data_IF_364186398152
#
_entry.id   IF_364186398152
#
_cell.length_a   1.000
_cell.length_b   1.000
_cell.length_c   1.000
_cell.angle_alpha   90.00
_cell.angle_beta   90.00
_cell.angle_gamma   90.00
#
_symmetry.space_group_name_H-M   'P 1'
#
loop_
_entity.id
_entity.type
_entity.pdbx_description
1 polymer ?
#
# COMPACT_ATOMS: atom_id res chain seq x y z
N UNK A 1 7.57 -4.64 18.84
CA UNK A 1 6.71 -6.08 18.54
C UNK A 1 7.49 -6.48 16.86
N UNK A 2 8.29 -7.29 17.07
CA UNK A 2 8.92 -7.81 15.73
C UNK A 2 7.98 -8.64 15.05
N UNK A 3 7.38 -8.01 14.00
CA UNK A 3 6.39 -8.35 12.91
C UNK A 3 6.62 -9.90 12.18
N UNK A 4 5.76 -10.53 12.47
CA UNK A 4 6.16 -11.59 11.60
C UNK A 4 5.73 -11.15 9.96
N UNK A 5 6.54 -12.40 8.81
CA UNK A 5 5.71 -12.30 7.09
C UNK A 5 4.28 -12.05 7.34
N UNK A 6 4.32 -12.83 7.72
CA UNK A 6 2.33 -13.89 7.61
C UNK A 6 2.11 -12.63 8.28
N UNK A 7 2.12 -12.11 9.37
CA UNK A 7 1.11 -10.72 9.66
C UNK A 7 1.64 -9.58 9.16
N UNK A 8 2.29 -8.99 8.33
CA UNK A 8 2.73 -8.44 7.60
C UNK A 8 2.25 -8.53 6.49
N UNK A 9 1.97 -9.76 5.56
CA UNK A 9 1.37 -9.57 4.35
C UNK A 9 0.09 -9.22 4.90
N UNK A 10 -0.32 -10.26 5.54
CA UNK A 10 -1.93 -10.13 6.11
C UNK A 10 -2.53 -8.52 6.12
N UNK A 11 -1.51 -7.92 7.17
CA UNK A 11 -2.01 -6.20 7.41
C UNK A 11 -1.97 -5.63 6.43
N UNK A 12 -1.05 -5.83 4.97
CA UNK A 12 -0.83 -5.09 4.19
C UNK A 12 -2.34 -5.76 3.27
N UNK A 13 -2.68 -6.51 3.39
CA UNK A 13 -3.86 -7.21 2.57
C UNK A 13 -5.13 -6.59 2.55
N UNK A 14 -5.41 -6.59 4.43
CA UNK A 14 -6.58 -5.92 4.81
C UNK A 14 -6.71 -4.67 5.11
N UNK A 15 -5.14 -3.61 4.63
CA UNK A 15 -5.40 -2.33 4.62
C UNK A 15 -5.93 -2.28 3.33
N UNK A 16 -5.36 -3.25 2.17
CA UNK A 16 -5.27 -2.87 0.76
C UNK A 16 -7.04 -3.17 0.69
N UNK A 17 -7.74 -3.73 1.16
CA UNK A 17 -8.83 -4.54 1.02
C UNK A 17 -10.49 -3.23 1.84
N UNK A 18 -9.61 -2.97 2.56
CA UNK A 18 -10.69 -2.19 3.59
C UNK A 18 -10.26 -0.82 3.29
N UNK A 19 -9.74 -0.20 3.19
CA UNK A 19 -8.93 1.26 3.04
C UNK A 19 -8.70 1.64 1.10
N UNK A 20 -7.62 0.75 0.82
CA UNK A 20 -7.24 1.15 -0.56
C UNK A 20 -8.26 0.99 -1.73
N UNK A 21 -9.11 -0.17 -1.73
CA UNK A 21 -10.03 0.15 -2.45
C UNK A 21 -11.17 0.83 -2.61
N UNK A 22 -11.77 1.14 -1.64
CA UNK A 22 -12.85 2.05 -1.41
C UNK A 22 -12.30 3.60 -1.86
N UNK A 23 -11.37 3.85 -1.19
CA UNK A 23 -10.85 5.36 -1.95
C UNK A 23 -10.58 5.12 -2.96
N UNK A 24 -9.75 4.16 -3.65
CA UNK A 24 -9.15 4.32 -5.15
C UNK A 24 -10.60 4.03 -6.01
N UNK A 25 -11.74 3.45 -5.48
CA UNK A 25 -13.12 3.21 -6.09
C UNK A 25 -13.70 4.85 -6.50
N UNK A 26 -13.68 5.37 -5.13
CA UNK A 26 -14.07 6.68 -5.08
C UNK A 26 -13.09 7.98 -5.49
N UNK A 27 -11.98 7.94 -5.82
CA UNK A 27 -10.74 8.27 -6.25
C UNK A 27 -11.12 8.68 -7.90
N UNK A 28 -11.38 7.44 -8.59
CA UNK A 28 -11.39 6.84 -9.90
C UNK A 28 -13.19 7.83 -10.38
N UNK A 29 -13.78 7.41 -10.14
CA UNK A 29 -15.08 8.25 -10.09
C UNK A 29 -15.11 9.88 -10.03
N UNK A 30 -14.44 10.36 -9.10
CA UNK A 30 -14.01 11.82 -9.09
C UNK A 30 -13.25 12.37 -9.99
N UNK A 31 -12.41 11.30 -10.50
CA UNK A 31 -11.57 11.90 -12.12
C UNK A 31 -12.41 11.52 -13.27
N UNK A 32 -13.81 10.72 -13.29
CA UNK A 32 -14.13 10.75 -14.17
C UNK A 32 -15.77 11.67 -13.97
N UNK A 33 -15.82 12.70 -13.40
CA UNK A 33 -16.32 13.68 -12.90
C UNK A 33 -17.98 13.18 -12.44
N UNK A 34 -17.56 11.88 -11.56
CA UNK A 34 -18.76 11.42 -10.58
C UNK A 34 -19.64 10.47 -11.29
N UNK A 35 -19.14 10.13 -12.57
CA UNK A 35 -19.70 9.10 -13.55
C UNK A 35 -19.26 7.75 -13.25
N UNK A 36 -20.33 6.75 -13.35
CA UNK A 36 -19.29 5.26 -13.54
C UNK A 36 -18.58 5.17 -15.14
N UNK A 37 -17.52 5.54 -14.78
CA UNK A 37 -16.48 5.06 -15.90
C UNK A 37 -15.28 4.20 -15.65
N UNK A 38 -15.54 2.83 -15.64
CA UNK A 38 -14.99 1.63 -16.19
C UNK A 38 -13.47 2.02 -15.93
N UNK A 39 -13.29 2.24 -17.50
CA UNK A 39 -12.21 2.26 -17.90
C UNK A 39 -11.11 3.15 -17.31
N UNK A 40 -11.57 4.68 -16.59
CA UNK A 40 -11.30 5.20 -15.62
C UNK A 40 -10.64 4.73 -14.49
N UNK A 41 -11.73 4.16 -14.23
CA UNK A 41 -11.25 3.47 -12.61
C UNK A 41 -10.56 2.17 -12.76
N UNK A 42 -10.59 1.60 -13.68
CA UNK A 42 -9.59 0.27 -13.79
C UNK A 42 -8.00 0.76 -13.89
N UNK A 43 -7.73 1.54 -14.30
CA UNK A 43 -6.30 2.15 -14.09
C UNK A 43 -5.86 3.08 -12.75
N UNK A 44 -6.34 2.99 -11.84
CA UNK A 44 -5.70 3.30 -10.73
C UNK A 44 -6.40 2.14 -9.51
N UNK A 45 -7.12 1.48 -9.90
CA UNK A 45 -7.29 0.22 -9.27
C UNK A 45 -6.04 -0.43 -9.54
N UNK A 46 -5.75 -0.90 -10.75
CA UNK A 46 -4.36 -1.49 -11.36
C UNK A 46 -3.17 -0.87 -10.56
N UNK A 47 -3.16 0.12 -10.66
CA UNK A 47 -1.86 0.96 -10.31
C UNK A 47 -1.51 0.40 -8.77
N UNK A 48 -3.05 0.47 -7.90
CA UNK A 48 -2.97 0.44 -6.37
C UNK A 48 -2.52 -1.15 -6.46
N UNK A 49 -2.59 -2.23 -6.88
CA UNK A 49 -2.46 -3.52 -7.38
C UNK A 49 -1.15 -3.31 -7.23
N UNK A 50 -0.74 -2.93 -8.59
CA UNK A 50 1.07 -2.92 -8.57
C UNK A 50 1.43 -2.15 -7.15
N UNK A 51 1.50 -1.23 -6.85
CA UNK A 51 2.17 -0.81 -5.51
C UNK A 51 1.76 -1.82 -4.15
N UNK A 52 0.86 -2.58 -4.04
CA UNK A 52 0.52 -3.50 -2.97
C UNK A 52 1.14 -5.01 -3.21
N UNK A 53 1.23 -5.16 -4.55
CA UNK A 53 2.06 -6.30 -5.11
C UNK A 53 3.82 -6.12 -5.26
N UNK A 54 4.22 -4.91 -5.66
CA UNK A 54 5.65 -4.29 -4.48
C UNK A 54 6.19 -4.33 -3.77
N UNK A 55 5.18 -4.10 -2.64
CA UNK A 55 5.36 -4.09 -1.21
C UNK A 55 5.45 -5.49 -0.88
N UNK A 56 4.58 -6.46 -1.66
CA UNK A 56 4.32 -7.86 -0.87
C UNK A 56 5.62 -8.27 -1.65
N UNK A 57 6.13 -8.41 -2.58
CA UNK A 57 7.44 -8.70 -2.97
C UNK A 57 8.78 -7.84 -1.86
N UNK A 58 8.44 -6.77 -1.92
CA UNK A 58 9.81 -6.29 -0.93
C UNK A 58 9.36 -6.48 0.21
N UNK A 59 8.15 -7.31 1.15
CA UNK A 59 8.32 -7.44 2.50
C UNK A 59 9.26 -8.40 2.86
N UNK A 60 9.44 -9.65 2.49
CA UNK A 60 11.09 -10.50 2.59
C UNK A 60 11.73 -9.81 2.72
N UNK A 61 12.42 -8.80 1.91
CA UNK A 61 13.69 -8.08 1.16
C UNK A 61 13.49 -7.22 2.99
N UNK A 62 12.60 -6.21 3.16
CA UNK A 62 12.60 -5.60 4.27
C UNK A 62 12.87 -6.29 5.93
N UNK A 63 11.93 -7.29 6.07
CA UNK A 63 12.58 -8.33 7.14
C UNK A 63 13.95 -8.46 7.55
N UNK A 64 14.46 -9.09 6.18
CA UNK A 64 15.89 -9.59 6.13
C UNK A 64 16.64 -8.14 6.74
N UNK A 65 16.73 -7.34 6.08
CA UNK A 65 17.25 -5.94 6.36
C UNK A 65 16.60 -5.64 7.62
N UNK A 66 15.87 -5.27 7.93
CA UNK A 66 15.63 -5.63 9.39
C UNK A 66 16.31 -6.56 10.71
N UNK A 67 16.49 -7.45 9.91
CA UNK A 67 17.11 -8.99 10.81
C UNK A 67 18.64 -8.45 11.45
N UNK A 68 19.20 -7.81 10.08
CA UNK A 68 20.79 -7.25 9.92
C UNK A 68 20.83 -5.90 10.68
N UNK A 69 19.92 -5.06 11.60
CA UNK A 69 20.03 -4.34 12.78
C UNK A 69 19.88 -5.06 14.02
N UNK A 70 20.77 -4.09 15.10
CA UNK A 70 21.25 -4.90 16.53
C UNK A 70 19.69 -4.55 17.40
N UNK A 71 19.03 -3.57 17.32
CA UNK A 71 17.65 -3.73 17.58
C UNK A 71 16.37 -4.84 16.86
N UNK A 72 16.49 -5.11 15.61
CA UNK A 72 15.48 -5.61 14.69
C UNK A 72 14.35 -5.17 15.11
N UNK A 73 14.16 -4.12 15.41
CA UNK A 73 12.84 -3.32 14.80
C UNK A 73 13.39 -1.80 14.29
N UNK A 74 11.94 -1.42 13.03
CA UNK A 74 12.08 -0.75 12.35
C UNK A 74 11.03 0.31 13.12
N UNK A 75 11.36 1.83 12.98
CA UNK A 75 10.49 2.45 12.98
C UNK A 75 9.65 3.15 12.53
N UNK A 76 8.06 3.34 12.27
CA UNK A 76 6.86 3.66 11.34
C UNK A 76 7.67 4.58 10.45
N UNK A 77 8.70 5.13 10.60
CA UNK A 77 9.08 6.52 10.07
C UNK A 77 9.64 5.64 8.48
N UNK A 78 10.24 4.60 8.68
CA UNK A 78 11.13 3.74 7.64
C UNK A 78 10.15 2.67 7.06
N UNK A 79 8.98 2.50 7.72
CA UNK A 79 7.70 1.96 7.15
C UNK A 79 7.15 3.06 5.94
N UNK A 80 6.26 3.96 6.86
CA UNK A 80 6.56 5.10 5.90
C UNK A 80 7.25 5.47 4.42
N UNK A 81 8.58 5.31 4.63
CA UNK A 81 9.52 5.88 3.70
C UNK A 81 9.38 5.03 2.37
N UNK A 82 9.69 3.24 2.98
CA UNK A 82 9.91 2.34 2.31
C UNK A 82 8.26 2.33 1.52
N UNK A 83 7.28 2.72 1.79
CA UNK A 83 5.88 2.94 1.15
C UNK A 83 6.07 4.35 0.07
N UNK A 84 6.47 4.99 0.07
CA UNK A 84 7.13 5.99 -0.73
C UNK A 84 8.38 5.66 -1.53
N UNK A 85 9.18 4.88 -1.50
CA UNK A 85 9.79 3.64 -2.33
C UNK A 85 9.17 3.04 -3.04
N UNK A 86 8.40 2.34 -2.75
CA UNK A 86 7.78 1.01 -3.13
C UNK A 86 6.54 2.06 -4.62
N UNK A 87 5.75 3.04 -3.92
CA UNK A 87 4.94 4.26 -4.92
C UNK A 87 6.08 4.63 -5.98
N UNK A 88 7.61 5.28 -5.62
CA UNK A 88 8.20 5.45 -6.84
C UNK A 88 8.52 4.68 -8.20
N UNK A 89 9.04 3.04 -7.26
CA UNK A 89 9.06 2.10 -8.29
C UNK A 89 8.25 1.95 -9.08
N UNK A 90 7.01 1.77 -8.96
CA UNK A 90 5.98 1.49 -9.44
C UNK A 90 5.55 3.01 -10.56
N UNK A 91 5.63 4.36 -10.22
CA UNK A 91 5.10 5.23 -10.55
C UNK A 91 6.70 4.66 -12.00
N UNK A 92 7.88 4.88 -11.70
CA UNK A 92 8.59 4.73 -13.41
C UNK A 92 8.63 3.82 -13.84
N UNK A 93 7.98 2.81 -13.42
CA UNK A 93 8.04 1.33 -14.34
C UNK A 93 7.22 1.88 -15.05
N UNK A 94 5.96 2.40 -14.09
CA UNK A 94 4.57 2.50 -15.55
C UNK A 94 4.87 3.83 -16.09
N UNK A 95 5.96 4.59 -15.71
CA UNK A 95 5.91 5.65 -16.79
C UNK A 95 7.05 5.29 -17.73
N UNK A 96 7.63 3.99 -17.88
CA UNK A 96 8.71 3.68 -18.48
C UNK A 96 8.22 2.66 -19.41
N UNK A 97 6.47 2.60 -19.32
CA UNK A 97 5.85 1.38 -20.36
C UNK A 97 6.22 0.23 -20.11
N UNK A 98 6.89 -0.05 -18.85
CA UNK A 98 7.47 -1.78 -18.53
C UNK A 98 6.13 -2.09 -17.42
N UNK A 99 5.23 -1.39 -17.53
CA UNK A 99 4.04 -2.18 -16.81
C UNK A 99 2.47 -2.20 -17.69
N UNK A 100 2.34 -3.60 -18.57
CA UNK A 100 1.72 -3.38 -19.57
C UNK A 100 0.15 -3.02 -19.68
N UNK A 101 0.08 -3.20 -18.31
CA UNK A 101 -1.67 -2.87 -17.96
C UNK A 101 -1.64 -1.38 -17.23
N UNK A 102 -0.53 -0.98 -17.53
CA UNK A 102 -1.17 0.52 -16.86
C UNK A 102 -0.58 1.10 -18.39
N UNK A 103 -1.23 2.08 -18.69
CA UNK A 103 -1.21 3.05 -19.80
C UNK A 103 -0.16 4.38 -19.51
N UNK A 104 0.86 4.26 -20.28
CA UNK A 104 1.82 5.24 -20.18
C UNK A 104 1.56 6.88 -19.85
N UNK A 105 0.22 7.04 -20.99
CA UNK A 105 -0.52 8.58 -20.82
C UNK A 105 -0.79 8.69 -19.94
N UNK A 106 -1.32 8.07 -18.75
CA UNK A 106 -2.25 8.06 -17.55
C UNK A 106 -0.79 8.54 -16.40
N UNK A 107 0.48 8.36 -16.64
CA UNK A 107 1.77 8.73 -16.05
C UNK A 107 2.30 9.80 -16.27
N UNK A 108 2.00 10.77 -16.98
CA UNK A 108 3.16 11.62 -17.63
C UNK A 108 3.50 12.52 -16.64
N UNK A 109 2.36 12.94 -15.75
CA UNK A 109 2.27 13.62 -14.68
C UNK A 109 2.53 13.08 -13.70
N UNK A 110 3.60 13.85 -12.59
CA UNK A 110 3.18 13.21 -11.08
C UNK A 110 1.78 13.07 -10.42
N UNK A 111 1.27 14.76 -10.59
CA UNK A 111 0.75 14.93 -9.59
C UNK A 111 -0.67 14.37 -9.03
N UNK A 112 -1.12 13.07 -10.12
CA UNK A 112 -2.49 12.79 -9.92
C UNK A 112 -2.71 11.45 -9.33
N UNK A 113 -1.30 10.89 -9.56
CA UNK A 113 -0.88 9.15 -9.19
C UNK A 113 -0.58 9.54 -8.06
N UNK A 114 0.73 10.79 -7.60
CA UNK A 114 0.97 10.89 -6.27
C UNK A 114 -0.22 11.37 -5.35
N UNK A 115 -1.33 12.05 -6.07
CA UNK A 115 -2.51 12.56 -5.00
C UNK A 115 -3.03 11.03 -5.12
N UNK A 116 -3.44 10.37 -5.91
CA UNK A 116 -4.20 8.98 -5.32
C UNK A 116 -3.30 8.32 -4.01
N UNK A 117 -2.21 8.02 -4.71
CA UNK A 117 -1.13 7.38 -3.84
C UNK A 117 -1.00 8.21 -2.48
N UNK A 118 -1.30 9.20 -2.06
CA UNK A 118 -1.47 10.16 -0.59
C UNK A 118 -2.80 9.74 -0.05
N UNK A 119 -3.87 9.93 -0.72
CA UNK A 119 -4.87 9.38 -0.07
C UNK A 119 -5.41 8.30 0.23
N UNK A 120 -4.75 7.46 -0.38
CA UNK A 120 -4.63 6.07 0.00
C UNK A 120 -3.69 5.58 1.71
N UNK A 121 -2.40 6.41 1.06
CA UNK A 121 -1.60 6.05 2.01
C UNK A 121 -1.90 6.20 3.43
N UNK A 122 -2.06 7.96 3.53
CA UNK A 122 -2.29 8.74 4.70
C UNK A 122 -3.56 7.93 5.62
N UNK A 123 -4.55 7.86 5.16
CA UNK A 123 -5.41 6.88 5.98
C UNK A 123 -5.10 5.65 6.06
N UNK A 124 -4.94 4.71 5.85
CA UNK A 124 -4.41 3.56 5.93
C UNK A 124 -2.99 3.00 6.99
N UNK A 125 -2.26 4.41 6.67
CA UNK A 125 -1.06 4.61 7.62
C UNK A 125 -1.41 4.98 9.23
N UNK A 126 -2.69 6.44 9.07
CA UNK A 126 -3.22 6.74 10.57
C UNK A 126 -4.01 4.85 10.81
N UNK A 127 -5.04 4.46 10.24
CA UNK A 127 -5.26 3.33 10.64
C UNK A 127 -4.27 2.23 11.30
N UNK A 128 -3.38 2.05 10.70
CA UNK A 128 -2.00 0.84 11.15
C UNK A 128 -1.88 1.52 12.73
N UNK A 129 -1.34 2.49 12.68
CA UNK A 129 -0.49 3.57 13.92
C UNK A 129 -1.89 3.18 14.98
N UNK A 130 -3.23 3.83 14.95
CA UNK A 130 -3.86 3.44 15.67
C UNK A 130 -5.33 2.39 15.72
N UNK A 131 -6.31 2.89 15.39
CA UNK A 131 -7.17 1.98 15.07
C UNK A 131 -7.55 0.44 15.00
N UNK A 132 -6.37 -0.06 14.11
CA UNK A 132 -5.69 -1.08 13.81
C UNK A 132 -5.35 -2.31 15.23
N UNK A 133 -4.47 -1.29 16.45
CA UNK A 133 -4.13 -1.50 17.52
C UNK A 133 -4.76 -1.62 18.44
N UNK A 134 -6.04 -0.62 18.53
CA UNK A 134 -7.29 -0.74 19.58
C UNK A 134 -8.38 -1.78 19.50
N UNK A 135 -8.46 -2.01 17.93
CA UNK A 135 -9.77 -3.10 18.23
C UNK A 135 -9.74 -3.78 17.76
N UNK A 136 -7.78 -4.50 17.53
CA UNK A 136 -7.49 -5.96 17.55
C UNK A 136 -6.79 -6.15 18.41
N UNK A 137 -7.06 -6.39 19.26
CA UNK A 137 -5.98 -6.06 20.70
C UNK A 137 -4.91 -7.75 20.32
N UNK A 138 -5.05 -8.73 19.87
CA UNK A 138 -4.86 -9.88 19.70
C UNK A 138 -3.57 -9.55 18.32
N UNK A 139 -4.12 -9.06 17.66
CA UNK A 139 -3.36 -8.85 16.64
C UNK A 139 -1.90 -8.44 16.85
N UNK A 140 -1.72 -7.26 17.39
CA UNK A 140 -1.04 -6.82 18.59
C UNK A 140 0.30 -7.42 19.05
N UNK A 141 -0.55 -8.49 19.58
CA UNK A 141 0.80 -9.34 20.77
C UNK A 141 0.85 -10.81 19.79
N UNK A 142 0.40 -11.16 18.55
CA UNK A 142 1.06 -11.82 17.59
C UNK A 142 1.51 -11.42 16.28
N UNK A 143 2.26 -10.29 16.78
CA UNK A 143 3.04 -9.87 15.55
C UNK A 143 2.45 -9.35 14.23
N UNK A 144 1.21 -8.97 14.63
CA UNK A 144 0.21 -8.55 12.99
C UNK A 144 -0.28 -9.63 12.04
N UNK A 145 -0.52 -10.49 12.98
CA UNK A 145 -1.40 -11.78 12.79
C UNK A 145 -2.77 -12.08 13.02
N UNK A 146 -3.80 -11.88 11.93
CA UNK A 146 -5.24 -12.64 12.59
C UNK A 146 -5.29 -14.19 12.74
N UNK A 147 -6.29 -14.25 13.32
CA UNK A 147 -6.54 -15.58 13.24
C UNK A 147 -6.29 -16.76 13.95
N UNK A 148 -4.93 -16.74 14.99
CA UNK A 148 -4.37 -17.91 15.73
C UNK A 148 -5.62 -17.92 17.15
N UNK A 149 -6.65 -19.04 16.89
CA UNK A 149 -7.05 -19.49 18.57
C UNK A 149 -5.83 -20.27 19.45
#
# INVERSE_FOLDING_TARGET
>A
MIPTLSGRLQTRIFLFLVIGLPITILFGMAQAGWRWDWSVVQIYLWFLCAVVGMGLLFDPLYIFAQSLRWERDWPFAFQAFFSWVEFGVVYFLARAGLVPFLPETAFQSLGTPALHFALVFVPSFLVLLGPMQVLFLRWRFKGGQFGKL
#
